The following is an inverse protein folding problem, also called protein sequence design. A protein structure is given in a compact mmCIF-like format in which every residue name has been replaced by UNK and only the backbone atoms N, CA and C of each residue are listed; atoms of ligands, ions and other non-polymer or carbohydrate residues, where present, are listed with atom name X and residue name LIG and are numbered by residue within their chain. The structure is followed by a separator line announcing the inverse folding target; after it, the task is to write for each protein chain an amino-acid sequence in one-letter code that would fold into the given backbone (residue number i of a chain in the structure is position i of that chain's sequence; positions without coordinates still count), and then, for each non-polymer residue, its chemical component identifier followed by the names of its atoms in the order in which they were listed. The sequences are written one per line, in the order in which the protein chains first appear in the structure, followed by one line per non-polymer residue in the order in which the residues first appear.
data_IF_245347187097
#
_entry.id   IF_245347187097
#
_cell.length_a   1.000
_cell.length_b   1.000
_cell.length_c   1.000
_cell.angle_alpha   90.00
_cell.angle_beta   90.00
_cell.angle_gamma   90.00
#
_symmetry.space_group_name_H-M   'P 1'
#
loop_
_entity.id
_entity.type
_entity.pdbx_description
1 polymer ?
#
# COMPACT_ATOMS: atom_id res chain seq x y z
N UNK A 1 -19.77 -5.78 1.95
CA UNK A 1 -20.11 -5.35 0.48
C UNK A 1 -19.13 -6.20 -0.46
N UNK A 2 -18.43 -6.88 0.45
CA UNK A 2 -16.96 -7.86 -0.77
C UNK A 2 -16.88 -9.30 -0.75
N UNK A 3 -18.06 -9.67 -0.44
CA UNK A 3 -18.17 -11.22 -0.94
C UNK A 3 -18.27 -11.29 -2.02
N UNK A 4 -18.74 -11.25 -2.63
CA UNK A 4 -19.46 -11.20 -3.94
C UNK A 4 -18.22 -10.82 -5.58
N UNK A 5 -17.00 -9.95 -4.96
CA UNK A 5 -15.93 -9.94 -5.80
C UNK A 5 -15.15 -11.11 -6.11
N UNK A 6 -14.91 -11.33 -4.86
CA UNK A 6 -13.85 -12.54 -4.49
C UNK A 6 -14.58 -13.99 -5.29
N UNK A 7 -15.65 -13.88 -4.75
CA UNK A 7 -16.59 -14.95 -5.75
C UNK A 7 -16.49 -14.86 -7.34
N UNK A 8 -16.74 -13.57 -7.73
CA UNK A 8 -16.58 -13.05 -8.70
C UNK A 8 -15.47 -13.41 -9.43
N UNK A 9 -14.23 -13.00 -9.67
CA UNK A 9 -12.74 -13.08 -9.28
C UNK A 9 -12.41 -14.79 -9.25
N UNK A 10 -12.94 -15.73 -8.47
CA UNK A 10 -12.13 -16.81 -7.94
C UNK A 10 -13.59 -17.74 -9.23
N UNK A 11 -14.25 -17.28 -9.50
CA UNK A 11 -15.42 -18.23 -10.96
C UNK A 11 -14.21 -17.78 -12.35
N UNK A 12 -14.05 -16.45 -12.40
CA UNK A 12 -12.95 -15.75 -13.34
C UNK A 12 -11.52 -16.70 -13.81
N UNK A 13 -11.02 -17.41 -12.88
CA UNK A 13 -9.78 -17.78 -12.25
C UNK A 13 -10.16 -19.00 -12.56
N UNK A 14 -11.23 -19.76 -12.05
CA UNK A 14 -12.03 -20.95 -12.57
C UNK A 14 -11.93 -21.47 -13.74
N UNK A 15 -12.81 -20.50 -14.59
CA UNK A 15 -12.92 -20.48 -15.91
C UNK A 15 -11.61 -20.85 -16.50
N UNK A 16 -10.74 -19.55 -16.17
CA UNK A 16 -9.74 -19.40 -16.92
C UNK A 16 -8.34 -20.76 -17.02
N UNK A 17 -8.61 -21.44 -15.87
CA UNK A 17 -7.62 -22.59 -15.89
C UNK A 17 -8.17 -23.68 -16.15
N UNK A 18 -9.53 -24.01 -16.45
CA UNK A 18 -10.14 -24.67 -17.66
C UNK A 18 -10.13 -24.39 -19.11
N UNK A 19 -9.75 -23.08 -19.65
CA UNK A 19 -9.50 -23.07 -20.76
C UNK A 19 -7.99 -23.33 -20.94
N UNK A 20 -7.24 -22.87 -19.95
CA UNK A 20 -5.85 -23.25 -20.13
C UNK A 20 -5.09 -24.46 -19.96
N UNK A 21 -5.95 -24.98 -19.27
CA UNK A 21 -5.25 -26.61 -18.68
C UNK A 21 -5.81 -26.96 -19.08
N UNK A 22 -7.29 -27.58 -19.66
CA UNK A 22 -8.47 -28.23 -19.78
C UNK A 22 -8.21 -28.58 -21.26
N UNK A 23 -9.18 -26.95 -22.10
CA UNK A 23 -9.44 -26.97 -23.37
C UNK A 23 -8.06 -26.92 -24.01
N UNK A 24 -7.36 -26.33 -23.83
CA UNK A 24 -6.47 -25.99 -24.64
C UNK A 24 -5.31 -26.83 -25.03
N UNK A 25 -4.79 -27.66 -24.07
CA UNK A 25 -4.24 -28.98 -23.91
C UNK A 25 -4.95 -30.23 -24.28
N UNK A 26 -6.58 -30.23 -24.81
CA UNK A 26 -7.16 -31.34 -25.23
C UNK A 26 -7.16 -31.13 -26.31
N UNK A 27 -7.12 -29.61 -26.83
CA UNK A 27 -7.17 -29.19 -28.01
C UNK A 27 -5.60 -29.43 -29.25
N UNK A 28 -4.33 -29.44 -28.14
CA UNK A 28 -3.46 -29.54 -29.26
C UNK A 28 -2.91 -31.17 -28.89
N UNK A 29 -3.34 -31.95 -28.20
CA UNK A 29 -3.70 -33.22 -28.32
C UNK A 29 -4.24 -33.84 -29.45
N UNK A 30 -5.44 -33.28 -29.32
CA UNK A 30 -6.41 -33.81 -30.54
C UNK A 30 -5.76 -32.71 -32.16
N UNK A 31 -5.31 -32.05 -32.11
CA UNK A 31 -4.47 -31.61 -33.42
C UNK A 31 -3.43 -32.53 -33.79
N UNK A 32 -2.65 -32.76 -32.64
CA UNK A 32 -1.19 -33.52 -32.77
C UNK A 32 -1.98 -35.25 -33.53
N UNK A 33 -2.85 -35.60 -33.23
CA UNK A 33 -3.27 -36.84 -33.15
C UNK A 33 -3.82 -36.76 -34.83
N UNK A 34 -5.07 -35.61 -35.14
CA UNK A 34 -4.81 -35.50 -36.42
C UNK A 34 -3.90 -35.35 -38.00
N UNK A 35 -2.86 -34.68 -36.96
CA UNK A 35 -1.85 -34.44 -37.84
C UNK A 35 -1.11 -35.81 -37.88
N UNK A 36 -0.62 -36.75 -37.03
CA UNK A 36 -0.55 -37.89 -37.11
C UNK A 36 -1.40 -39.15 -38.24
N UNK A 37 -2.41 -38.83 -37.88
CA UNK A 37 -3.41 -39.64 -38.78
C UNK A 37 -3.51 -39.28 -40.46
N UNK A 38 -2.60 -37.95 -40.93
CA UNK A 38 -2.81 -37.68 -41.94
C UNK A 38 -4.35 -36.89 -42.94
N UNK A 39 -5.25 -36.46 -42.14
CA UNK A 39 -6.66 -36.46 -42.37
C UNK A 39 -6.83 -34.61 -42.30
N UNK A 40 -6.01 -33.81 -42.39
CA UNK A 40 -6.28 -32.55 -42.09
C UNK A 40 -5.34 -31.43 -43.58
N UNK A 41 -6.64 -30.30 -43.78
CA UNK A 41 -6.63 -29.21 -44.63
C UNK A 41 -6.22 -28.16 -44.07
N UNK A 42 -5.05 -27.13 -44.32
CA UNK A 42 -4.29 -26.24 -43.54
C UNK A 42 -5.86 -25.25 -42.80
N UNK A 43 -7.16 -25.32 -43.24
CA UNK A 43 -8.15 -24.75 -43.10
C UNK A 43 -8.52 -24.92 -41.84
N UNK A 44 -8.62 -26.13 -41.36
CA UNK A 44 -9.00 -26.86 -40.09
C UNK A 44 -7.94 -26.82 -39.27
N UNK A 45 -6.82 -26.60 -39.83
CA UNK A 45 -5.75 -26.18 -38.62
C UNK A 45 -5.64 -24.78 -37.79
N UNK A 46 -5.71 -23.99 -38.94
CA UNK A 46 -5.70 -22.63 -38.77
C UNK A 46 -6.94 -22.08 -37.74
N UNK A 47 -8.34 -22.91 -37.90
CA UNK A 47 -9.76 -22.94 -36.57
C UNK A 47 -9.35 -23.41 -35.55
N UNK A 48 -8.32 -24.74 -35.67
CA UNK A 48 -8.03 -24.82 -34.25
C UNK A 48 -7.25 -24.04 -33.36
N UNK A 49 -6.19 -23.54 -33.83
CA UNK A 49 -5.07 -22.47 -33.35
C UNK A 49 -6.03 -21.47 -32.92
N UNK A 50 -6.89 -20.97 -33.71
CA UNK A 50 -7.76 -19.76 -33.71
C UNK A 50 -9.11 -19.90 -32.74
N UNK A 51 -9.48 -20.80 -32.43
CA UNK A 51 -10.87 -20.90 -32.21
C UNK A 51 -10.17 -20.91 -30.23
N UNK A 52 -9.75 -19.12 -30.31
CA UNK A 52 -10.38 -18.20 -28.78
C UNK A 52 -11.52 -17.41 -28.73
N UNK A 53 -12.65 -17.89 -28.92
CA UNK A 53 -13.55 -17.64 -28.08
C UNK A 53 -13.82 -16.87 -26.56
N UNK A 54 -12.92 -17.03 -26.16
CA UNK A 54 -13.25 -16.55 -24.63
C UNK A 54 -12.10 -15.95 -24.25
N UNK A 55 -10.68 -15.83 -25.01
CA UNK A 55 -9.71 -15.14 -24.56
C UNK A 55 -10.02 -13.32 -25.37
N UNK A 56 -10.97 -13.04 -26.08
CA UNK A 56 -10.95 -11.86 -26.75
C UNK A 56 -12.38 -11.31 -25.46
N UNK A 57 -13.47 -12.20 -25.06
CA UNK A 57 -14.28 -11.66 -23.91
C UNK A 57 -13.14 -11.29 -22.75
N UNK A 58 -12.44 -12.04 -22.52
CA UNK A 58 -11.71 -12.49 -21.51
C UNK A 58 -10.65 -10.88 -21.51
N UNK A 59 -10.30 -10.86 -22.52
CA UNK A 59 -8.98 -9.24 -22.51
C UNK A 59 -9.74 -8.41 -22.70
N UNK A 60 -11.59 -8.15 -23.07
CA UNK A 60 -12.07 -6.91 -23.11
C UNK A 60 -12.66 -6.46 -21.86
N UNK A 61 -13.26 -7.42 -21.21
CA UNK A 61 -13.24 -7.28 -19.27
C UNK A 61 -12.42 -7.37 -18.69
N UNK A 62 -11.37 -8.54 -18.81
CA UNK A 62 -10.43 -7.96 -17.75
C UNK A 62 -9.43 -7.07 -17.47
N UNK A 63 -8.79 -6.29 -18.37
CA UNK A 63 -7.93 -5.35 -18.25
C UNK A 63 -8.72 -3.63 -17.75
N UNK A 64 -10.08 -3.65 -17.92
CA UNK A 64 -10.88 -2.63 -16.94
C UNK A 64 -11.39 -2.89 -15.80
N UNK A 65 -11.57 -4.07 -15.70
CA UNK A 65 -11.89 -4.70 -14.35
C UNK A 65 -10.18 -4.96 -13.08
N UNK A 66 -9.09 -5.53 -13.86
CA UNK A 66 -8.06 -5.49 -13.21
C UNK A 66 -7.80 -3.71 -12.71
N UNK A 67 -8.01 -2.86 -13.61
CA UNK A 67 -7.92 -1.28 -13.56
C UNK A 67 -8.21 -0.95 -12.42
N UNK A 68 -9.93 -1.35 -12.16
CA UNK A 68 -10.43 -1.19 -11.44
C UNK A 68 -10.43 -1.70 -10.03
N UNK A 69 -10.27 -2.96 -9.60
CA UNK A 69 -9.48 -3.74 -8.47
C UNK A 69 -8.28 -2.88 -8.37
N UNK A 70 -7.41 -2.69 -8.69
CA UNK A 70 -6.22 -2.08 -8.40
C UNK A 70 -6.54 -0.68 -7.51
N UNK A 71 -7.71 0.11 -8.52
CA UNK A 71 -7.99 1.27 -7.98
C UNK A 71 -8.36 1.49 -6.51
N UNK A 72 -9.83 0.33 -6.61
CA UNK A 72 -10.43 0.27 -5.32
C UNK A 72 -9.54 0.04 -4.11
N UNK A 73 -8.36 -1.09 -4.40
CA UNK A 73 -7.74 -1.68 -3.46
C UNK A 73 -6.59 -0.74 -3.14
N UNK A 74 -6.17 0.32 -4.15
CA UNK A 74 -5.42 1.60 -3.41
C UNK A 74 -5.94 2.40 -2.67
N UNK A 75 -7.77 2.35 -2.99
CA UNK A 75 -8.49 3.60 -1.91
C UNK A 75 -8.61 2.74 -0.70
N UNK A 76 -8.65 1.52 -0.63
CA UNK A 76 -8.77 0.70 0.95
C UNK A 76 -7.57 0.44 1.58
N UNK A 77 -6.69 0.49 0.95
CA UNK A 77 -5.00 0.42 1.19
C UNK A 77 -4.78 -1.13 2.05
N UNK A 78 -5.73 -1.88 2.22
CA UNK A 78 -5.26 -3.14 3.08
C UNK A 78 -5.70 -4.14 2.20
N UNK A 79 -6.47 -3.95 1.24
CA UNK A 79 -6.64 -5.14 0.45
C UNK A 79 -5.51 -5.30 -0.37
N UNK A 80 -5.01 -4.22 -0.84
CA UNK A 80 -4.17 -3.84 -2.14
C UNK A 80 -2.53 -4.87 -1.71
N UNK A 81 -1.85 -5.13 -0.72
CA UNK A 81 -1.13 -5.90 -0.91
C UNK A 81 -1.74 -7.43 -0.89
N UNK A 82 -3.03 -8.38 -0.24
CA UNK A 82 -3.18 -9.06 -0.68
C UNK A 82 -3.68 -9.72 -1.99
N UNK A 83 -3.88 -8.54 -2.55
CA UNK A 83 -4.13 -9.18 -4.06
C UNK A 83 -2.99 -9.13 -4.85
N UNK A 84 -2.47 -7.96 -4.35
CA UNK A 84 -0.62 -8.00 -5.34
C UNK A 84 -0.01 -9.54 -4.95
N UNK A 85 -0.18 -9.86 -3.99
CA UNK A 85 0.95 -11.07 -3.48
C UNK A 85 -0.09 -12.12 -4.16
N UNK A 86 -1.29 -12.26 -3.93
CA UNK A 86 -2.47 -13.63 -4.84
C UNK A 86 -2.45 -13.49 -6.51
N UNK A 87 -2.44 -11.97 -7.00
CA UNK A 87 -1.96 -11.55 -8.33
C UNK A 87 -0.89 -12.07 -9.04
N UNK A 88 0.40 -11.87 -8.20
CA UNK A 88 1.67 -12.81 -8.59
C UNK A 88 1.60 -13.96 -8.30
N UNK A 89 1.30 -14.64 -7.54
CA UNK A 89 1.65 -16.05 -7.32
C UNK A 89 0.90 -16.45 -8.14
N UNK A 90 -0.18 -16.09 -8.54
CA UNK A 90 -1.27 -16.65 -9.55
C UNK A 90 -0.98 -16.20 -11.00
N UNK A 91 -0.08 -15.34 -11.54
CA UNK A 91 0.76 -14.99 -12.78
C UNK A 91 2.16 -15.77 -12.94
N UNK A 92 2.45 -16.56 -11.95
CA UNK A 92 4.28 -17.27 -12.02
C UNK A 92 3.51 -18.52 -11.71
N UNK A 93 2.58 -18.90 -11.10
CA UNK A 93 1.55 -20.35 -11.16
C UNK A 93 1.21 -20.52 -12.89
N UNK A 94 0.92 -19.31 -13.26
CA UNK A 94 0.80 -19.82 -14.62
C UNK A 94 1.22 -20.26 -15.46
N UNK A 95 2.66 -18.94 -15.17
CA UNK A 95 4.37 -19.08 -16.19
C UNK A 95 4.81 -20.36 -16.08
N UNK A 96 5.01 -20.63 -15.03
CA UNK A 96 5.11 -21.69 -14.03
C UNK A 96 4.71 -23.14 -15.05
N UNK A 97 3.41 -23.13 -14.79
CA UNK A 97 2.63 -24.75 -15.40
C UNK A 97 2.57 -24.67 -17.00
N UNK A 98 2.65 -23.36 -17.57
CA UNK A 98 3.12 -23.26 -18.75
C UNK A 98 4.09 -23.85 -19.61
N UNK A 99 5.46 -23.11 -18.78
CA UNK A 99 6.74 -23.73 -19.34
C UNK A 99 6.87 -25.18 -18.97
N UNK A 100 6.17 -26.12 -18.19
CA UNK A 100 6.29 -27.26 -17.95
C UNK A 100 5.61 -28.17 -18.26
N UNK A 101 4.07 -27.60 -19.21
CA UNK A 101 3.27 -28.91 -19.37
C UNK A 101 2.94 -27.96 -20.91
N UNK A 102 2.26 -26.64 -20.90
CA UNK A 102 1.85 -26.50 -22.88
C UNK A 102 2.94 -26.10 -23.88
N UNK A 103 3.96 -25.53 -23.19
CA UNK A 103 5.16 -25.52 -24.08
C UNK A 103 5.57 -26.86 -24.76
N UNK A 104 6.04 -27.53 -24.14
CA UNK A 104 6.16 -29.11 -25.14
C UNK A 104 5.44 -29.44 -26.04
N UNK A 105 3.81 -29.31 -25.63
CA UNK A 105 2.73 -29.85 -26.31
C UNK A 105 3.05 -28.96 -27.76
N UNK A 106 2.83 -27.31 -27.21
CA UNK A 106 3.07 -26.54 -28.62
C UNK A 106 4.33 -26.69 -29.49
N UNK A 107 5.53 -27.03 -28.62
CA UNK A 107 6.55 -27.20 -30.47
C UNK A 107 6.74 -28.33 -30.47
N UNK A 108 5.97 -29.59 -30.19
CA UNK A 108 5.75 -30.61 -30.86
C UNK A 108 4.99 -30.92 -32.38
N UNK A 109 3.87 -29.70 -31.82
CA UNK A 109 2.64 -29.32 -32.65
C UNK A 109 3.14 -28.93 -33.40
N UNK A 110 4.14 -27.72 -33.56
CA UNK A 110 4.78 -26.76 -34.36
C UNK A 110 5.61 -27.96 -35.21
N UNK A 111 6.68 -28.30 -35.10
CA UNK A 111 7.22 -29.17 -35.62
C UNK A 111 6.64 -30.42 -36.60
N UNK A 112 5.57 -30.35 -36.53
CA UNK A 112 5.31 -31.21 -37.41
C UNK A 112 3.60 -30.41 -38.53
N UNK A 113 3.73 -29.21 -38.50
CA UNK A 113 3.05 -27.97 -39.01
C UNK A 113 4.03 -28.06 -40.72
N UNK A 114 3.28 -27.52 -41.80
CA UNK A 114 3.53 -27.93 -43.28
C UNK A 114 4.20 -26.34 -43.77
N UNK A 115 4.13 -25.45 -42.87
CA UNK A 115 4.46 -23.91 -43.11
C UNK A 115 4.56 -23.37 -41.74
N UNK A 116 6.11 -22.69 -42.31
CA UNK A 116 6.93 -21.42 -40.99
C UNK A 116 5.91 -21.03 -40.88
N UNK A 117 4.58 -20.18 -41.20
CA UNK A 117 3.39 -19.35 -40.83
C UNK A 117 2.81 -20.01 -39.54
N UNK A 118 2.75 -21.48 -40.10
CA UNK A 118 1.66 -22.14 -39.29
C UNK A 118 2.35 -22.59 -37.63
N UNK A 119 3.52 -22.94 -37.68
CA UNK A 119 4.69 -23.01 -37.25
C UNK A 119 4.72 -22.28 -35.62
N UNK A 120 4.85 -21.02 -36.71
CA UNK A 120 5.12 -19.52 -35.56
C UNK A 120 3.51 -19.57 -34.73
N UNK A 121 2.43 -19.24 -35.49
CA UNK A 121 1.27 -19.25 -34.99
C UNK A 121 1.17 -20.51 -33.77
N UNK A 122 1.38 -21.67 -34.07
CA UNK A 122 1.08 -22.66 -32.92
C UNK A 122 2.58 -22.71 -31.57
N UNK A 123 3.37 -21.80 -31.92
CA UNK A 123 4.50 -21.32 -30.92
C UNK A 123 4.23 -20.40 -30.21
N UNK A 124 2.89 -19.41 -30.32
CA UNK A 124 2.52 -18.07 -29.86
C UNK A 124 1.95 -18.71 -28.52
N UNK A 125 2.29 -17.61 -27.76
CA UNK A 125 1.97 -18.17 -26.52
C UNK A 125 -0.06 -17.87 -26.54
N UNK A 126 -0.89 -18.83 -25.77
CA UNK A 126 -2.29 -17.89 -25.48
C UNK A 126 -2.12 -16.48 -25.03
N UNK A 127 -3.28 -16.02 -25.30
CA UNK A 127 -2.78 -14.20 -24.94
C UNK A 127 -2.83 -14.23 -22.97
N UNK A 128 -3.58 -15.00 -22.54
CA UNK A 128 -3.48 -14.73 -21.10
C UNK A 128 -2.41 -15.31 -20.66
N UNK A 129 -1.91 -16.52 -21.11
CA UNK A 129 -0.19 -16.98 -20.44
C UNK A 129 0.83 -16.18 -21.22
N UNK A 130 0.65 -15.17 -22.33
CA UNK A 130 1.28 -13.68 -22.64
C UNK A 130 1.81 -12.87 -21.42
N UNK A 131 0.22 -12.53 -20.94
CA UNK A 131 -0.20 -11.79 -20.22
C UNK A 131 0.49 -11.89 -18.80
N UNK A 132 0.46 -12.98 -18.50
CA UNK A 132 0.57 -14.00 -17.18
C UNK A 132 2.68 -13.81 -16.79
N UNK A 133 2.82 -14.15 -17.93
CA UNK A 133 4.53 -14.09 -18.47
C UNK A 133 4.68 -12.73 -17.99
N UNK A 134 4.34 -11.51 -18.59
CA UNK A 134 4.62 -9.98 -19.16
C UNK A 134 4.39 -9.53 -17.73
N UNK A 135 3.42 -9.79 -16.84
CA UNK A 135 2.99 -9.03 -15.67
C UNK A 135 3.56 -9.24 -14.24
N UNK A 136 4.03 -11.06 -14.78
CA UNK A 136 4.47 -11.45 -13.08
C UNK A 136 5.86 -10.69 -13.01
N UNK A 137 6.73 -10.20 -13.98
CA UNK A 137 8.25 -9.99 -13.42
C UNK A 137 7.64 -8.16 -12.65
N UNK A 138 6.58 -7.65 -13.40
CA UNK A 138 6.37 -6.38 -13.23
C UNK A 138 5.83 -6.35 -11.43
N UNK A 139 5.00 -7.37 -11.42
CA UNK A 139 4.06 -7.84 -9.83
C UNK A 139 4.90 -7.97 -8.94
N UNK A 140 6.04 -8.78 -9.43
CA UNK A 140 6.57 -9.22 -8.27
C UNK A 140 7.99 -8.31 -8.04
N UNK A 141 8.14 -7.53 -8.64
CA UNK A 141 8.52 -6.28 -8.27
C UNK A 141 8.02 -5.16 -7.62
N UNK A 142 6.88 -4.82 -7.53
CA UNK A 142 5.66 -4.22 -7.25
C UNK A 142 6.01 -4.72 -5.55
N UNK A 143 5.82 -6.08 -5.62
CA UNK A 143 5.47 -6.92 -4.33
C UNK A 143 6.35 -6.65 -3.70
N UNK A 144 7.63 -7.12 -4.28
CA UNK A 144 8.82 -7.00 -3.22
C UNK A 144 9.50 -5.59 -2.96
N UNK A 145 9.46 -4.38 -3.74
CA UNK A 145 9.26 -2.96 -3.53
C UNK A 145 8.64 -2.91 -2.47
N UNK A 146 7.65 -2.91 -2.54
CA UNK A 146 6.14 -2.96 -1.23
C UNK A 146 6.38 -3.69 0.11
N UNK A 147 6.13 -5.42 0.11
CA UNK A 147 6.98 -5.60 0.96
C UNK A 147 7.96 -5.00 2.06
N UNK A 148 8.97 -4.96 1.43
CA UNK A 148 10.19 -4.18 1.95
C UNK A 148 10.41 -2.80 1.96
N UNK A 149 10.17 -2.22 0.69
CA UNK A 149 10.88 -0.89 0.70
C UNK A 149 10.03 0.50 0.82
N UNK A 150 8.87 0.56 0.14
CA UNK A 150 7.85 1.77 0.48
C UNK A 150 6.49 1.33 0.48
N UNK A 151 5.99 1.94 1.18
CA UNK A 151 4.32 1.87 0.98
C UNK A 151 3.43 3.02 0.71
N UNK A 152 3.13 3.15 0.22
CA UNK A 152 1.91 4.44 -0.33
C UNK A 152 1.03 4.67 1.06
N UNK A 153 0.85 6.08 1.58
CA UNK A 153 -0.37 6.01 2.56
C UNK A 153 -1.56 7.52 1.95
N UNK A 154 -2.82 7.15 1.74
CA UNK A 154 -3.48 8.72 1.94
C UNK A 154 -3.59 9.28 2.86
N UNK A 155 -3.34 10.81 3.24
CA UNK A 155 -4.06 11.46 4.50
C UNK A 155 -5.59 11.06 4.24
N UNK A 156 -6.01 10.82 5.38
CA UNK A 156 -6.99 10.85 5.78
C UNK A 156 -8.10 12.09 6.25
N UNK A 157 -6.49 12.83 7.44
CA UNK A 157 -7.44 13.61 8.71
C UNK A 157 -6.47 14.68 8.37
N UNK A 158 -7.12 15.55 9.11
CA UNK A 158 -6.65 16.99 9.62
C UNK A 158 -5.29 16.71 10.42
N UNK A 159 -5.30 16.31 11.14
CA UNK A 159 -4.02 16.20 12.62
C UNK A 159 -3.30 16.52 12.44
N UNK A 160 -2.22 16.62 11.48
CA UNK A 160 -1.01 17.01 10.65
C UNK A 160 -0.78 18.20 10.13
N UNK A 161 -1.98 19.00 9.95
CA UNK A 161 -2.06 20.25 9.28
C UNK A 161 -0.68 20.93 10.24
N UNK A 162 -0.12 21.71 9.78
CA UNK A 162 -0.26 22.42 8.20
C UNK A 162 0.36 21.20 7.36
N UNK A 163 1.65 20.90 7.85
CA UNK A 163 2.35 20.05 7.43
C UNK A 163 1.76 18.59 5.86
N UNK A 164 0.87 18.02 6.71
CA UNK A 164 0.09 17.43 5.95
C UNK A 164 -1.58 17.49 5.70
N UNK A 165 -2.18 17.85 4.90
CA UNK A 165 -3.62 17.79 4.65
C UNK A 165 -4.03 16.51 4.03
N UNK A 166 -5.85 16.69 4.03
CA UNK A 166 -6.39 15.41 3.40
C UNK A 166 -6.17 15.29 1.68
N UNK A 167 -6.00 14.70 1.26
CA UNK A 167 -5.46 14.28 0.23
C UNK A 167 -4.18 13.73 -0.15
N UNK A 168 -3.19 14.26 0.67
CA UNK A 168 -2.04 14.33 0.35
C UNK A 168 -1.87 12.42 0.34
N UNK A 169 -0.80 12.14 -0.82
CA UNK A 169 -0.15 10.78 -0.24
C UNK A 169 1.27 10.85 -0.34
N UNK A 170 1.78 9.57 0.82
CA UNK A 170 2.71 9.75 1.25
C UNK A 170 3.73 8.54 0.82
N UNK A 171 4.51 8.17 0.63
CA UNK A 171 5.61 7.41 0.58
C UNK A 171 6.36 6.95 2.14
N UNK A 172 6.18 5.84 2.51
CA UNK A 172 6.22 5.52 3.82
C UNK A 172 7.73 4.18 3.93
N UNK A 173 8.77 4.54 3.94
CA UNK A 173 9.77 3.98 3.87
C UNK A 173 9.49 2.74 5.43
N UNK A 174 9.37 1.63 5.36
CA UNK A 174 9.59 0.68 6.15
C UNK A 174 10.85 0.31 7.00
N UNK A 175 12.18 0.35 5.76
CA UNK A 175 13.10 0.11 5.86
C UNK A 175 13.51 1.03 7.45
N UNK A 176 13.43 2.22 7.15
CA UNK A 176 14.00 3.20 8.41
C UNK A 176 14.01 2.79 9.94
N UNK A 177 12.84 2.04 10.05
CA UNK A 177 12.59 1.37 11.05
C UNK A 177 12.82 0.11 11.69
N UNK A 178 14.09 -0.39 10.99
CA UNK A 178 14.30 -2.17 10.52
C UNK A 178 13.39 -2.56 9.98
N UNK A 179 14.10 -3.95 9.63
CA UNK A 179 13.72 -5.11 8.62
C UNK A 179 12.41 -5.95 9.40
N UNK A 180 11.15 -6.35 8.63
CA UNK A 180 10.23 -7.04 9.55
C UNK A 180 9.71 -8.24 7.80
N UNK A 181 9.80 -9.12 8.65
CA UNK A 181 9.45 -10.29 7.62
C UNK A 181 7.86 -9.99 7.04
N UNK A 182 7.21 -9.93 5.81
CA UNK A 182 5.77 -9.95 5.47
C UNK A 182 5.05 -10.89 6.25
N UNK A 183 4.20 -10.72 6.50
CA UNK A 183 3.19 -11.96 7.18
C UNK A 183 3.61 -11.59 8.87
N UNK A 184 4.58 -12.35 9.10
CA UNK A 184 5.13 -12.36 10.54
C UNK A 184 5.35 -11.18 11.22
N UNK A 185 5.64 -10.11 10.76
CA UNK A 185 5.67 -8.97 11.60
C UNK A 185 6.81 -9.14 12.85
N UNK A 186 7.94 -10.60 12.54
CA UNK A 186 8.63 -10.56 13.54
C UNK A 186 9.97 -9.80 12.93
N UNK A 187 10.72 -9.21 13.78
CA UNK A 187 11.69 -7.97 13.58
C UNK A 187 13.27 -9.20 13.64
N UNK A 188 13.65 -8.86 12.58
CA UNK A 188 15.26 -9.55 12.33
C UNK A 188 16.51 -9.18 12.38
N UNK A 189 16.63 -7.52 12.53
CA UNK A 189 17.09 -5.97 12.50
C UNK A 189 17.00 -5.36 13.98
N UNK A 190 17.82 -4.40 15.14
CA UNK A 190 17.41 -3.44 15.23
C UNK A 190 18.21 -2.12 15.10
N UNK A 191 18.53 -1.74 13.46
CA UNK A 191 19.10 -0.65 13.02
C UNK A 191 17.67 0.17 12.76
N UNK A 192 18.21 1.68 13.15
CA UNK A 192 16.89 2.55 12.74
C UNK A 192 15.64 2.49 13.32
N UNK A 193 15.71 3.49 15.34
CA UNK A 193 14.52 3.48 15.83
C UNK A 193 14.12 4.85 15.54
N UNK A 194 12.84 5.28 15.40
CA UNK A 194 11.82 5.92 15.29
C UNK A 194 13.03 7.77 16.33
N UNK A 195 13.04 8.57 15.36
CA UNK A 195 13.51 9.84 16.21
C UNK A 195 12.91 10.93 16.44
N UNK A 196 12.98 11.56 17.68
CA UNK A 196 12.13 12.99 17.72
C UNK A 196 12.36 13.81 16.38
N UNK A 197 11.08 14.35 16.45
CA UNK A 197 10.95 15.20 15.28
C UNK A 197 10.33 13.83 13.60
N UNK A 198 10.67 12.85 14.02
CA UNK A 198 10.48 11.58 12.83
C UNK A 198 8.53 12.09 12.55
N UNK A 199 8.03 11.68 11.26
CA UNK A 199 6.71 11.77 11.17
C UNK A 199 6.47 10.10 11.01
N UNK A 200 5.82 9.61 12.06
CA UNK A 200 5.31 7.54 12.46
C UNK A 200 4.28 7.66 11.68
N UNK A 201 4.28 6.25 10.73
CA UNK A 201 2.81 5.59 11.05
C UNK A 201 3.21 4.43 11.50
N UNK A 202 1.79 4.03 12.35
CA UNK A 202 1.41 3.05 13.61
C UNK A 202 0.25 3.03 13.46
N UNK A 203 -0.13 1.91 13.74
CA UNK A 203 -1.47 1.20 14.31
C UNK A 203 -1.89 1.68 16.27
N UNK A 204 -2.55 2.31 16.60
CA UNK A 204 -2.37 2.88 17.95
C UNK A 204 -3.25 1.63 18.94
N UNK A 205 -2.66 1.78 19.99
CA UNK A 205 -3.19 0.94 21.49
C UNK A 205 -4.68 0.97 21.45
N UNK A 206 -5.40 1.96 21.01
CA UNK A 206 -7.07 1.63 21.39
C UNK A 206 -7.89 1.44 19.94
N UNK A 207 -7.01 1.16 18.70
CA UNK A 207 -7.76 1.06 17.59
C UNK A 207 -6.40 0.36 16.36
N UNK A 208 -6.73 -1.18 16.77
CA UNK A 208 -5.73 -2.08 16.15
C UNK A 208 -6.32 -2.45 14.32
N UNK A 209 -7.25 -1.69 14.02
CA UNK A 209 -7.66 -1.46 12.48
C UNK A 209 -7.01 -0.34 11.89
N UNK A 210 -7.27 0.45 12.23
CA UNK A 210 -6.35 2.00 11.56
C UNK A 210 -4.82 2.38 11.93
N UNK A 211 -3.99 2.45 10.60
CA UNK A 211 -3.11 2.95 10.95
C UNK A 211 -3.42 4.91 11.19
N UNK A 212 -2.32 5.41 11.85
CA UNK A 212 -2.47 6.54 12.62
C UNK A 212 -1.24 7.25 12.05
N UNK A 213 -1.39 8.29 11.30
CA UNK A 213 0.52 9.39 11.63
C UNK A 213 0.41 10.50 12.05
N UNK A 214 1.20 10.34 12.90
CA UNK A 214 1.86 11.01 13.74
C UNK A 214 3.30 11.20 14.21
N UNK A 215 3.73 13.21 14.64
CA UNK A 215 4.90 13.39 14.82
C UNK A 215 5.52 12.55 15.83
N UNK A 216 6.79 11.75 16.01
CA UNK A 216 7.67 11.26 17.35
C UNK A 216 7.92 12.55 18.19
N UNK A 217 7.84 12.85 19.32
CA UNK A 217 8.04 13.95 19.97
C UNK A 217 9.14 12.99 21.68
N UNK A 218 8.58 11.61 22.00
CA UNK A 218 9.56 11.06 22.79
C UNK A 218 9.82 9.92 22.58
N UNK A 219 10.54 9.26 22.50
CA UNK A 219 11.40 7.49 22.64
C UNK A 219 11.99 7.52 23.50
N UNK A 220 12.33 6.28 23.96
CA UNK A 220 12.44 5.35 25.55
C UNK A 220 13.77 5.82 26.43
N UNK A 221 12.85 6.08 27.40
CA UNK A 221 13.64 7.51 28.72
C UNK A 221 13.16 8.50 28.43
N UNK A 222 12.26 9.22 27.78
CA UNK A 222 12.51 10.68 27.90
C UNK A 222 11.12 11.45 28.74
N UNK A 223 11.12 12.13 29.39
CA UNK A 223 10.34 12.03 30.30
C UNK A 223 9.52 13.08 29.30
N UNK A 224 8.15 13.15 28.92
CA UNK A 224 7.22 14.38 28.28
C UNK A 224 6.42 15.09 29.30
N UNK A 225 6.31 16.15 29.11
CA UNK A 225 5.26 16.97 30.19
C UNK A 225 4.79 18.14 28.83
N UNK A 226 3.12 18.20 29.13
CA UNK A 226 2.80 19.02 28.63
C UNK A 226 1.16 19.75 29.36
N UNK A 227 1.61 20.94 29.12
CA UNK A 227 0.37 21.91 30.09
C UNK A 227 -0.84 22.28 29.06
N UNK A 228 -1.95 21.93 29.30
CA UNK A 228 -2.84 22.18 28.45
C UNK A 228 -3.78 23.57 28.49
N UNK A 229 -2.99 24.50 29.37
CA UNK A 229 -3.25 25.78 29.67
C UNK A 229 -2.34 26.65 28.59
N UNK A 230 -1.31 26.39 29.35
CA UNK A 230 -0.28 27.14 28.19
C UNK A 230 -0.03 26.73 26.90
N UNK A 231 -0.58 25.32 26.39
CA UNK A 231 0.06 24.81 25.27
C UNK A 231 1.61 24.53 25.09
N UNK A 232 2.43 24.13 26.21
CA UNK A 232 3.50 23.91 26.35
C UNK A 232 3.42 22.51 26.14
N UNK A 233 5.13 22.44 25.55
CA UNK A 233 5.53 20.90 25.77
C UNK A 233 6.91 21.18 26.35
N UNK A 234 7.25 20.29 27.17
CA UNK A 234 8.73 20.04 27.41
C UNK A 234 9.30 18.05 27.56
N UNK A 235 10.49 18.26 26.87
CA UNK A 235 10.89 16.76 26.35
C UNK A 235 12.16 17.01 27.46
N UNK A 236 12.08 15.84 28.61
CA UNK A 236 13.27 15.90 29.60
C UNK A 236 13.37 17.21 30.40
N UNK A 237 12.41 18.03 30.73
CA UNK A 237 12.68 19.05 31.50
C UNK A 237 12.57 20.23 31.11
N UNK A 238 13.05 20.74 29.75
CA UNK A 238 13.51 21.45 29.03
C UNK A 238 12.03 22.11 27.72
N UNK A 239 11.85 23.21 27.50
CA UNK A 239 11.11 23.61 26.83
C UNK A 239 11.50 23.26 25.48
N UNK A 240 10.19 22.75 24.53
CA UNK A 240 10.36 22.52 23.28
C UNK A 240 10.45 23.95 22.08
N UNK A 241 11.58 24.46 21.91
CA UNK A 241 11.61 25.49 21.42
C UNK A 241 10.84 26.07 20.55
N UNK A 242 9.63 26.91 20.40
CA UNK A 242 8.58 27.72 19.13
C UNK A 242 9.08 29.00 18.86
N UNK A 243 8.75 29.30 17.58
CA UNK A 243 9.07 30.74 17.02
C UNK A 243 7.20 30.61 16.72
N UNK A 244 6.56 32.26 17.01
CA UNK A 244 5.30 32.26 16.49
C UNK A 244 5.65 32.90 15.01
N UNK A 245 4.55 32.37 14.19
CA UNK A 245 4.17 33.06 12.65
C UNK A 245 3.64 33.63 12.60
N UNK A 246 1.95 33.65 12.77
CA UNK A 246 1.00 34.68 12.82
C UNK A 246 -0.25 33.29 13.16
N UNK A 247 -1.43 34.48 13.09
CA UNK A 247 -2.83 34.07 14.04
C UNK A 247 -3.90 34.48 12.68
N UNK A 248 -4.58 33.06 12.47
CA UNK A 248 -5.64 33.98 11.42
C UNK A 248 -6.93 32.99 12.02
N UNK A 249 -7.50 33.11 11.41
CA UNK A 249 -9.28 32.63 11.70
C UNK A 249 -9.54 31.54 10.46
N UNK A 250 -10.08 30.65 10.71
CA UNK A 250 -10.65 29.63 9.89
C UNK A 250 -12.03 29.05 10.95
N UNK A 251 -13.17 29.05 9.75
CA UNK A 251 -14.13 28.43 10.78
C UNK A 251 -14.77 29.00 11.87
N UNK A 252 -14.55 30.33 11.93
CA UNK A 252 -14.45 30.55 13.84
C UNK A 252 -13.68 30.31 14.89
N UNK A 253 -12.47 29.74 14.71
CA UNK A 253 -11.02 28.89 15.53
C UNK A 253 -9.90 30.25 14.90
N UNK A 254 -9.40 30.62 16.30
CA UNK A 254 -8.04 31.45 15.82
C UNK A 254 -6.98 30.20 16.03
N UNK A 255 -6.95 30.13 14.86
CA UNK A 255 -5.16 29.10 14.37
C UNK A 255 -4.04 30.10 14.68
N UNK A 256 -3.16 29.98 15.69
CA UNK A 256 -2.00 30.43 15.88
C UNK A 256 -0.73 29.21 15.20
N UNK A 257 0.01 29.76 14.55
CA UNK A 257 0.95 29.35 13.83
C UNK A 257 2.28 29.46 14.17
N UNK A 258 3.00 28.12 14.61
CA UNK A 258 4.36 27.93 15.47
C UNK A 258 5.03 27.51 14.32
N UNK A 259 6.70 27.81 14.41
CA UNK A 259 7.85 26.96 13.73
C UNK A 259 8.05 26.00 14.67
N UNK A 260 8.09 24.73 15.31
CA UNK A 260 8.57 24.44 16.61
C UNK A 260 10.19 23.43 16.08
N UNK A 261 11.09 23.55 16.96
CA UNK A 261 11.90 22.73 16.59
C UNK A 261 12.55 21.58 17.72
N UNK A 262 12.41 20.25 16.95
CA UNK A 262 12.35 19.00 17.84
C UNK A 262 13.38 17.95 16.89
N UNK A 263 14.33 17.18 17.74
CA UNK A 263 15.08 16.02 17.15
C UNK A 263 16.19 16.92 15.92
N UNK A 264 16.48 17.75 16.15
CA UNK A 264 17.19 18.98 15.34
C UNK A 264 16.28 19.33 13.80
N UNK A 265 15.47 18.65 13.74
CA UNK A 265 14.56 19.51 12.51
C UNK A 265 13.26 20.72 13.16
N UNK A 266 12.62 21.81 12.03
CA UNK A 266 11.63 22.69 12.23
C UNK A 266 10.47 22.36 11.26
N UNK A 267 9.47 22.39 12.02
CA UNK A 267 7.93 22.07 11.39
C UNK A 267 7.06 23.28 11.61
N UNK A 268 6.15 23.30 11.00
CA UNK A 268 5.46 24.25 11.35
C UNK A 268 3.86 23.04 12.76
N UNK A 269 3.33 23.91 13.22
CA UNK A 269 2.09 23.31 14.21
C UNK A 269 1.62 24.61 14.21
N UNK A 270 -0.23 23.91 14.90
CA UNK A 270 -1.40 24.37 14.84
C UNK A 270 -1.38 24.61 16.29
N UNK A 271 -1.87 25.98 16.91
CA UNK A 271 -2.72 25.79 18.30
C UNK A 271 -4.15 26.74 18.10
N UNK A 272 -4.94 26.39 18.87
CA UNK A 272 -6.60 26.80 18.56
C UNK A 272 -6.48 27.72 20.09
N UNK A 273 -6.42 29.18 19.62
CA UNK A 273 -6.27 30.05 20.64
C UNK A 273 -7.24 30.50 21.89
N UNK A 274 -8.18 30.48 21.07
CA UNK A 274 -9.73 30.19 21.90
C UNK A 274 -10.46 28.71 21.90
N UNK A 275 -10.08 27.77 22.09
CA UNK A 275 -10.11 26.95 22.19
C UNK A 275 -10.34 26.74 23.85
N UNK A 276 -11.40 26.49 24.89
CA UNK A 276 -11.05 26.27 25.91
C UNK A 276 -10.32 24.71 25.76
N UNK A 277 -10.02 24.84 26.75
CA UNK A 277 -9.26 23.36 27.07
C UNK A 277 -9.81 23.08 28.46
N UNK A 278 -10.52 22.14 28.57
CA UNK A 278 -11.13 21.58 29.99
C UNK A 278 -10.08 21.23 31.08
N UNK A 279 -10.41 21.02 32.14
CA UNK A 279 -10.02 21.22 33.33
C UNK A 279 -9.22 19.84 33.29
N UNK A 280 -8.08 19.46 32.51
CA UNK A 280 -7.06 18.30 32.48
C UNK A 280 -6.03 18.83 33.17
N UNK A 281 -5.59 17.55 33.79
CA UNK A 281 -4.19 17.60 34.71
C UNK A 281 -3.17 17.72 33.64
N UNK A 282 -2.18 18.94 33.75
CA UNK A 282 -0.96 18.56 33.06
C UNK A 282 -0.27 17.05 33.00
N UNK A 283 0.36 17.05 31.80
CA UNK A 283 0.79 15.74 31.41
C UNK A 283 1.93 15.54 31.96
N UNK A 284 2.57 14.33 32.76
CA UNK A 284 3.96 14.21 33.12
C UNK A 284 4.42 12.23 32.85
N UNK A 285 5.23 11.97 31.90
CA UNK A 285 4.78 10.88 31.85
C UNK A 285 6.56 10.26 31.16
N UNK A 286 6.69 9.02 31.46
CA UNK A 286 8.06 8.66 31.00
C UNK A 286 7.82 8.03 30.24
N UNK A 287 8.26 7.76 29.15
CA UNK A 287 8.27 6.95 27.69
C UNK A 287 9.23 5.39 28.26
N UNK A 288 8.38 4.38 28.08
CA UNK A 288 9.26 3.19 28.28
C UNK A 288 10.29 2.53 27.05
N UNK A 289 11.03 1.81 27.63
CA UNK A 289 12.07 1.43 26.11
C UNK A 289 11.33 0.80 25.78
N UNK A 290 11.38 0.90 24.18
CA UNK A 290 10.58 0.41 23.09
C UNK A 290 9.35 0.73 22.48
N UNK A 291 9.25 2.05 23.01
CA UNK A 291 7.97 2.89 23.32
C UNK A 291 8.24 4.46 22.77
N UNK A 292 7.16 4.77 22.22
CA UNK A 292 7.17 6.38 21.96
C UNK A 292 6.20 7.31 22.07
N UNK A 293 6.53 8.54 22.17
CA UNK A 293 5.13 9.43 22.22
C UNK A 293 4.88 10.10 21.05
N UNK A 294 4.01 10.60 20.86
CA UNK A 294 3.58 10.89 19.12
C UNK A 294 2.77 11.89 19.99
N UNK A 295 2.57 12.95 18.60
CA UNK A 295 1.63 14.35 18.89
C UNK A 295 1.23 14.52 17.42
N UNK A 296 0.31 14.79 17.00
CA UNK A 296 -0.13 15.87 15.69
C UNK A 296 0.14 16.85 16.07
N UNK A 297 0.99 17.45 14.63
CA UNK A 297 1.13 19.02 14.31
C UNK A 297 0.04 20.03 14.54
N UNK A 298 -1.41 19.16 14.15
CA UNK A 298 -2.53 20.17 14.41
C UNK A 298 -2.76 19.69 15.84
N UNK A 299 -2.36 20.56 17.31
CA UNK A 299 -2.04 20.26 18.21
C UNK A 299 -3.62 20.40 18.95
N UNK A 300 -4.39 21.12 18.68
CA UNK A 300 -5.85 21.20 19.07
C UNK A 300 -7.28 20.42 18.26
N UNK A 301 -6.29 19.96 17.31
CA UNK A 301 -6.89 18.94 16.26
C UNK A 301 -6.28 17.53 16.15
N UNK A 302 -5.94 16.83 17.24
CA UNK A 302 -4.98 15.72 17.13
C UNK A 302 -5.09 14.86 18.35
N UNK A 303 -6.41 13.61 17.99
CA UNK A 303 -6.36 12.54 19.07
C UNK A 303 -4.71 11.56 18.52
N UNK A 304 -4.14 11.74 19.93
CA UNK A 304 -2.96 11.56 19.98
C UNK A 304 -2.34 10.97 21.53
N UNK A 305 -0.91 10.69 21.39
CA UNK A 305 -0.38 10.33 23.00
C UNK A 305 -0.79 10.89 24.07
N UNK A 306 -1.43 12.43 23.71
CA UNK A 306 -1.85 13.15 24.96
C UNK A 306 -3.31 12.47 25.47
N UNK A 307 -4.19 11.70 24.83
CA UNK A 307 -5.33 11.76 25.35
C UNK A 307 -5.83 10.41 25.32
N UNK A 308 -4.78 9.43 24.99
CA UNK A 308 -5.79 7.85 24.73
C UNK A 308 -5.82 7.25 26.14
N UNK A 309 -4.73 7.26 27.20
CA UNK A 309 -4.77 7.03 28.24
C UNK A 309 -6.45 7.64 29.13
N UNK A 310 -6.45 9.00 28.96
CA UNK A 310 -7.65 9.72 29.79
C UNK A 310 -8.61 9.12 29.07
N UNK A 311 -8.99 9.08 27.96
CA UNK A 311 -10.13 8.83 26.74
C UNK A 311 -10.56 7.46 26.51
N UNK A 312 -9.11 6.52 26.35
CA UNK A 312 -9.59 5.14 25.98
C UNK A 312 -9.18 4.24 26.73
N UNK A 313 -8.76 4.63 28.34
CA UNK A 313 -7.86 3.81 29.08
C UNK A 313 -6.43 2.90 28.34
N UNK A 314 -6.45 3.15 27.46
CA UNK A 314 -5.33 2.56 26.63
C UNK A 314 -3.74 2.71 27.38
N UNK A 315 -2.42 2.46 26.84
CA UNK A 315 -1.46 2.71 26.80
C UNK A 315 -0.91 4.59 26.28
N UNK A 316 -0.86 5.42 26.61
CA UNK A 316 -0.27 6.83 25.80
C UNK A 316 0.57 6.37 24.93
N UNK A 317 1.44 5.21 25.25
CA UNK A 317 2.43 5.25 23.68
C UNK A 317 2.43 4.17 22.52
N UNK A 318 3.19 4.56 22.11
CA UNK A 318 3.17 3.49 20.51
C UNK A 318 4.43 1.96 21.20
N UNK A 319 3.97 0.98 20.87
CA UNK A 319 5.00 0.01 20.92
C UNK A 319 6.01 -0.05 19.50
N UNK A 320 6.72 -0.35 19.75
CA UNK A 320 7.71 -0.76 18.99
C UNK A 320 7.00 -1.59 17.69
N UNK A 321 6.48 -2.82 18.22
CA UNK A 321 6.21 -3.80 17.18
C UNK A 321 4.91 -3.15 16.35
N UNK A 322 3.93 -1.65 16.65
CA UNK A 322 3.07 -1.30 16.16
C UNK A 322 3.68 -0.52 15.03
N UNK A 323 5.01 0.39 14.69
CA UNK A 323 5.31 1.45 14.22
C UNK A 323 5.50 0.45 12.37
N UNK A 324 4.94 1.39 11.65
CA UNK A 324 5.22 0.63 10.10
C UNK A 324 5.67 0.86 9.31
N UNK A 325 6.32 2.36 9.39
CA UNK A 325 7.28 2.76 8.79
C UNK A 325 7.36 4.77 9.40
N UNK A 326 8.56 5.01 8.43
CA UNK A 326 8.67 6.36 8.51
C UNK A 326 8.29 7.12 7.15
N UNK A 327 7.40 8.36 7.12
CA UNK A 327 7.24 9.04 6.19
C UNK A 327 8.11 10.16 5.52
N UNK A 328 8.57 9.68 4.52
CA UNK A 328 9.92 10.38 4.04
C UNK A 328 9.53 11.51 2.73
N UNK A 329 8.72 11.14 2.06
CA UNK A 329 7.69 11.98 0.86
C UNK A 329 6.33 11.90 1.21
N UNK A 330 6.18 13.20 0.02
CA UNK A 330 4.78 13.47 0.00
C UNK A 330 4.87 13.84 -1.39
N UNK A 331 4.72 12.62 -2.50
CA UNK A 331 4.44 12.40 -3.62
C UNK A 331 2.99 12.73 -4.71
N UNK A 332 1.96 13.32 -3.97
CA UNK A 332 0.92 13.61 -4.58
C UNK A 332 0.20 14.25 -3.44
N UNK A 333 -0.64 14.93 -4.53
CA UNK A 333 -2.13 15.40 -3.85
C UNK A 333 -3.83 14.74 -4.58
N UNK A 334 -4.29 14.91 -4.02
CA UNK A 334 -5.69 14.30 -4.46
C UNK A 334 -6.79 13.99 -4.01
N UNK A 335 -7.36 15.42 -3.72
CA UNK A 335 -8.43 15.55 -2.57
C UNK A 335 -9.72 14.59 -2.59
N UNK A 336 -9.97 14.50 -4.12
CA UNK A 336 -11.08 13.87 -4.71
C UNK A 336 -11.16 13.01 -5.91
N UNK A 337 -12.40 11.73 -5.88
CA UNK A 337 -11.71 11.20 -7.39
C UNK A 337 -12.06 11.66 -9.03
N UNK A 338 -13.42 12.65 -8.78
CA UNK A 338 -13.13 13.13 -10.10
C UNK A 338 -12.85 14.44 -10.19
N UNK A 339 -11.50 14.75 -9.22
CA UNK A 339 -10.56 15.90 -9.19
C UNK A 339 -8.77 15.26 -10.23
N UNK A 340 -8.72 16.05 -10.84
CA UNK A 340 -6.95 16.06 -11.14
C UNK A 340 -6.06 15.49 -10.14
N UNK A 341 -5.11 14.48 -9.97
CA UNK A 341 -4.17 14.50 -9.25
C UNK A 341 -3.18 15.95 -9.70
N UNK A 342 -2.86 16.56 -8.23
CA UNK A 342 -1.71 17.62 -8.39
C UNK A 342 -0.16 17.02 -7.79
N UNK A 343 0.84 17.27 -8.47
CA UNK A 343 1.96 17.07 -8.09
C UNK A 343 2.70 18.38 -6.74
N UNK A 344 1.60 19.86 -7.59
CA UNK A 344 2.46 20.79 -6.69
C UNK A 344 2.91 20.88 -5.50
N UNK A 345 2.55 19.93 -4.32
CA UNK A 345 2.63 19.64 -2.88
C UNK A 345 4.37 19.02 -3.05
N UNK A 346 4.57 17.83 -3.87
CA UNK A 346 5.25 16.90 -3.73
C UNK A 346 6.90 17.62 -3.09
N UNK A 347 7.71 16.55 -2.39
CA UNK A 347 8.51 16.95 -1.69
C UNK A 347 8.59 16.05 -0.33
N UNK A 348 10.26 15.95 -0.01
CA UNK A 348 10.42 15.38 1.26
C UNK A 348 9.45 16.13 2.34
N UNK A 349 9.80 15.06 3.25
CA UNK A 349 9.14 15.56 4.52
C UNK A 349 10.12 15.47 5.55
N UNK A 350 10.23 16.33 6.45
CA UNK A 350 11.66 16.78 7.23
C UNK A 350 10.89 16.26 8.61
#
# INVERSE_FOLDING_TARGET
MFGWIAWLLAALIVVWLVDTFVLDRRRLKTLSALLKSGEVSAQNIESYLTQRMWSRLAMMAGAPLIIFLIFTAIRENKDLALLLILGTLFAGLVALADRLLLRKLRLNVAEQLPTEALQAQAQTDNGLVEYAKSFFPVLALVVVLRSFLFEPYQIPSGSMRPNLIVGDFLLVNKFSYGFRLPVVKTQLTDFGAPQPGDIMVFTPPHQTYQNYIKRVVGVGGDRIQYDYRTKELRVNGELVPRRYLDTYVENGRRIARYIETLGGKEYEIYQIQNMSTPNLMPLDVIVPDGHFFVVGDNRDDSLDSRFWQQQYGTSPFVERREVQGKAVVRWMYWPSLLSLPSFSRAGSLN
#
